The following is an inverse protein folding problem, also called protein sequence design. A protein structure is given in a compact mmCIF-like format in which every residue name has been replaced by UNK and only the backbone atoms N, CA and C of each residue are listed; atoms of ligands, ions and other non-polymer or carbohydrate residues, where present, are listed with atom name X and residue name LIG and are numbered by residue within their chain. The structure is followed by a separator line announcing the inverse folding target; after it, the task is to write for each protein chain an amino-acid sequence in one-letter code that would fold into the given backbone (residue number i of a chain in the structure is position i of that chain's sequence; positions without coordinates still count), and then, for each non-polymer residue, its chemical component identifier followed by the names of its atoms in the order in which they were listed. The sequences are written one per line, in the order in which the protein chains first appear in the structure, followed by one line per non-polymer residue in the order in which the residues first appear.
data_IF_810786106868
#
_entry.id   IF_810786106868
#
_cell.length_a   1.000
_cell.length_b   1.000
_cell.length_c   1.000
_cell.angle_alpha   90.00
_cell.angle_beta   90.00
_cell.angle_gamma   90.00
#
_symmetry.space_group_name_H-M   'P 1'
#
loop_
_entity.id
_entity.type
_entity.pdbx_description
1 polymer ?
#
# COMPACT_ATOMS: atom_id res chain seq x y z
N UNK A 1 -57.58 -1.71 22.25
CA UNK A 1 -57.14 -1.49 23.72
C UNK A 1 -55.82 -2.24 23.86
N UNK A 2 -55.21 -1.09 24.63
CA UNK A 2 -53.63 -1.91 25.40
C UNK A 2 -52.51 -2.42 25.27
N UNK A 3 -51.58 -1.71 24.86
CA UNK A 3 -49.81 -1.69 25.17
C UNK A 3 -49.84 -2.18 26.91
N UNK A 4 -48.70 -1.93 26.96
CA UNK A 4 -47.90 -3.84 27.05
C UNK A 4 -47.08 -3.43 28.40
N UNK A 5 -46.36 -5.02 29.33
CA UNK A 5 -45.75 -4.85 30.27
C UNK A 5 -43.97 -4.25 30.14
N UNK A 6 -43.53 -3.34 30.41
CA UNK A 6 -42.52 -3.25 30.21
C UNK A 6 -42.02 -3.37 32.21
N UNK A 7 -40.57 -4.20 32.38
CA UNK A 7 -39.90 -4.19 33.49
C UNK A 7 -38.71 -3.06 33.67
N UNK A 8 -38.23 -2.32 34.49
CA UNK A 8 -37.48 -1.89 34.77
C UNK A 8 -36.81 -2.35 35.81
N UNK A 9 -35.20 -2.12 36.07
CA UNK A 9 -34.59 -2.11 37.28
C UNK A 9 -33.70 -1.06 37.01
N UNK A 10 -33.64 0.31 36.98
CA UNK A 10 -32.70 0.90 38.27
C UNK A 10 -31.69 1.02 38.58
N UNK A 11 -31.06 2.21 38.54
CA UNK A 11 -29.99 3.16 38.66
C UNK A 11 -29.75 2.80 40.40
N UNK A 12 -28.11 2.78 40.57
CA UNK A 12 -28.01 3.87 41.50
C UNK A 12 -27.03 4.41 41.34
N UNK A 13 -27.00 6.11 41.66
CA UNK A 13 -26.25 6.90 41.81
C UNK A 13 -25.63 6.99 43.41
N UNK A 14 -24.61 7.52 43.59
CA UNK A 14 -23.84 7.85 44.79
C UNK A 14 -22.76 9.01 43.98
N UNK A 15 -23.60 10.46 44.40
CA UNK A 15 -22.40 11.77 44.43
C UNK A 15 -21.17 11.74 45.67
N UNK A 16 -20.94 12.81 45.93
CA UNK A 16 -20.53 13.83 45.37
C UNK A 16 -19.12 14.38 46.46
N UNK A 17 -17.65 15.55 45.99
CA UNK A 17 -17.47 16.07 46.72
C UNK A 17 -15.94 16.40 45.97
N UNK A 18 -15.57 17.43 45.07
CA UNK A 18 -14.69 18.65 44.77
C UNK A 18 -13.90 18.70 46.01
N UNK A 19 -12.29 19.77 45.15
CA UNK A 19 -11.97 20.66 45.05
C UNK A 19 -10.39 20.56 45.23
N UNK A 20 -9.96 21.26 44.21
CA UNK A 20 -8.50 22.49 44.58
C UNK A 20 -7.47 22.13 44.63
N UNK A 21 -6.47 22.35 43.49
CA UNK A 21 -5.15 23.24 43.19
C UNK A 21 -3.89 22.98 44.56
N UNK A 22 -2.65 23.24 43.47
CA UNK A 22 -1.43 23.00 44.89
C UNK A 22 -0.17 22.88 44.20
N UNK A 23 0.43 23.65 43.13
CA UNK A 23 2.16 23.99 42.60
C UNK A 23 3.34 23.24 43.88
N UNK A 24 4.19 23.13 42.73
CA UNK A 24 5.69 22.70 42.67
C UNK A 24 6.36 21.64 43.42
N UNK A 25 7.44 20.92 42.76
CA UNK A 25 8.88 20.76 42.59
C UNK A 25 9.19 19.45 43.23
N UNK A 26 10.47 19.38 42.26
CA UNK A 26 12.27 18.57 42.57
C UNK A 26 12.11 17.29 42.64
N UNK A 27 13.20 16.87 41.68
CA UNK A 27 13.43 15.39 41.51
C UNK A 27 14.87 15.37 42.87
N UNK A 28 15.20 14.00 43.21
CA UNK A 28 16.22 13.54 42.88
C UNK A 28 16.20 11.61 42.60
N UNK A 29 17.15 11.48 41.97
CA UNK A 29 17.60 10.04 41.48
C UNK A 29 17.86 8.89 42.41
N UNK A 30 17.64 7.26 42.35
CA UNK A 30 18.65 6.38 42.23
C UNK A 30 18.00 4.96 41.79
N UNK A 31 19.35 4.73 41.63
CA UNK A 31 19.00 3.00 40.68
C UNK A 31 18.79 1.88 41.35
N UNK A 32 18.31 1.09 41.26
CA UNK A 32 19.18 -0.64 41.44
C UNK A 32 18.63 -1.90 40.31
N UNK A 33 18.88 -2.25 39.30
CA UNK A 33 19.33 -4.10 39.04
C UNK A 33 18.13 -5.19 39.26
N UNK A 34 17.83 -5.66 37.53
CA UNK A 34 17.31 -6.87 37.48
C UNK A 34 17.38 -7.89 38.29
N UNK A 35 16.30 -9.14 37.76
CA UNK A 35 16.84 -10.04 37.29
C UNK A 35 16.29 -10.87 35.86
N UNK A 36 16.90 -11.93 35.54
CA UNK A 36 16.79 -12.36 33.92
C UNK A 36 15.37 -13.69 34.04
N UNK A 37 14.63 -13.14 32.63
CA UNK A 37 14.09 -13.86 32.22
C UNK A 37 14.02 -14.42 31.00
N UNK A 38 14.41 -16.13 29.98
CA UNK A 38 14.24 -16.17 28.85
C UNK A 38 13.19 -16.02 28.03
N UNK A 39 13.11 -15.60 26.74
CA UNK A 39 11.67 -15.85 25.83
C UNK A 39 12.00 -14.91 24.36
N UNK A 40 12.19 -15.54 23.51
CA UNK A 40 12.29 -15.53 22.09
C UNK A 40 11.32 -14.86 21.48
N UNK A 41 11.23 -13.79 20.62
CA UNK A 41 10.85 -13.69 19.00
C UNK A 41 11.73 -12.32 18.72
N UNK A 42 12.33 -12.29 17.61
CA UNK A 42 12.74 -10.94 16.57
C UNK A 42 11.98 -10.64 15.45
N UNK A 43 12.62 -9.61 15.32
CA UNK A 43 12.08 -8.89 13.69
C UNK A 43 10.99 -8.28 13.38
N UNK A 44 10.93 -6.93 13.50
CA UNK A 44 10.14 -5.78 13.12
C UNK A 44 11.54 -5.02 13.45
N UNK A 45 11.49 -3.66 12.38
CA UNK A 45 12.57 -2.95 12.02
C UNK A 45 13.72 -3.11 11.80
N UNK A 46 13.75 -2.71 10.32
CA UNK A 46 15.27 -1.97 9.31
C UNK A 46 14.61 -0.75 8.60
N UNK A 47 15.05 0.04 8.77
CA UNK A 47 16.50 0.84 8.29
C UNK A 47 16.85 2.33 8.91
N UNK A 48 17.51 2.52 9.77
CA UNK A 48 18.34 3.72 9.90
C UNK A 48 19.57 3.64 9.15
N UNK A 49 19.84 4.45 8.16
CA UNK A 49 21.10 4.22 7.28
C UNK A 49 21.24 5.98 7.63
N UNK A 50 22.66 5.76 7.83
CA UNK A 50 23.51 6.86 8.01
C UNK A 50 24.71 6.99 7.14
N UNK A 51 25.03 8.51 6.87
CA UNK A 51 25.52 9.39 5.66
C UNK A 51 26.22 8.54 4.68
N UNK A 52 26.09 8.53 3.28
CA UNK A 52 26.97 8.63 2.48
C UNK A 52 28.22 7.72 1.74
N UNK A 53 28.49 7.63 0.47
CA UNK A 53 28.27 8.64 -0.86
C UNK A 53 27.81 7.92 -2.05
N UNK A 54 27.89 8.90 -2.89
CA UNK A 54 26.80 8.84 -4.21
C UNK A 54 27.64 7.46 -5.27
N UNK A 55 26.75 6.52 -5.86
CA UNK A 55 27.15 5.38 -6.92
C UNK A 55 27.67 5.91 -8.37
N UNK A 56 28.77 5.37 -8.87
CA UNK A 56 29.49 5.75 -10.43
C UNK A 56 28.19 4.90 -11.41
N UNK A 57 28.39 5.84 -12.70
CA UNK A 57 27.46 5.39 -13.47
C UNK A 57 27.05 4.11 -14.08
N UNK A 58 25.89 3.74 -14.24
CA UNK A 58 25.42 2.45 -14.43
C UNK A 58 25.74 1.94 -16.18
N UNK A 59 26.61 0.69 -15.72
CA UNK A 59 26.56 0.05 -17.40
C UNK A 59 25.97 -1.02 -17.17
N UNK A 60 25.71 -1.28 -18.28
CA UNK A 60 24.07 -2.64 -17.95
C UNK A 60 25.36 -3.55 -18.34
N UNK A 61 25.22 -4.62 -16.92
CA UNK A 61 25.99 -6.05 -17.15
C UNK A 61 25.30 -7.02 -15.88
N UNK A 62 24.32 -7.41 -16.72
CA UNK A 62 23.63 -8.73 -15.81
C UNK A 62 24.83 -9.76 -15.25
N UNK A 63 24.45 -10.35 -14.23
CA UNK A 63 25.44 -11.50 -14.01
C UNK A 63 25.53 -12.64 -15.01
N UNK A 64 26.48 -12.69 -15.45
CA UNK A 64 27.03 -13.89 -15.89
C UNK A 64 27.40 -15.03 -15.22
N UNK A 65 26.91 -16.20 -15.34
CA UNK A 65 27.46 -17.46 -14.55
C UNK A 65 28.33 -18.36 -15.95
N UNK A 66 29.42 -18.12 -15.23
CA UNK A 66 30.91 -19.09 -16.19
C UNK A 66 30.53 -20.65 -15.98
N UNK A 67 30.06 -20.95 -16.78
CA UNK A 67 30.03 -22.71 -16.56
C UNK A 67 31.26 -22.81 -17.47
N UNK A 68 32.05 -24.08 -17.05
CA UNK A 68 33.91 -24.48 -17.50
C UNK A 68 34.32 -25.09 -18.63
N UNK A 69 33.09 -24.39 -19.66
CA UNK A 69 33.36 -24.81 -21.16
C UNK A 69 32.60 -23.37 -21.97
N UNK A 70 32.81 -22.41 -21.71
CA UNK A 70 33.22 -20.94 -22.58
C UNK A 70 31.92 -20.62 -23.18
N UNK A 71 30.65 -21.47 -22.70
CA UNK A 71 29.68 -21.26 -23.83
C UNK A 71 28.81 -19.90 -22.60
N UNK A 72 28.90 -19.03 -22.86
CA UNK A 72 27.74 -17.46 -21.88
C UNK A 72 26.60 -17.89 -22.32
N UNK A 73 26.10 -18.66 -21.36
CA UNK A 73 24.40 -18.98 -21.61
C UNK A 73 23.90 -17.95 -20.82
N UNK A 74 23.84 -16.60 -21.43
CA UNK A 74 22.12 -15.70 -20.79
C UNK A 74 21.28 -16.21 -20.45
N UNK A 75 21.29 -16.41 -19.21
CA UNK A 75 20.24 -16.36 -18.39
C UNK A 75 18.87 -15.85 -18.16
N UNK A 76 18.05 -16.65 -19.47
CA UNK A 76 16.78 -15.39 -19.92
C UNK A 76 16.14 -15.55 -18.04
N UNK A 77 15.84 -14.03 -18.01
CA UNK A 77 15.22 -13.90 -16.31
C UNK A 77 14.10 -13.63 -17.21
N UNK A 78 13.30 -14.89 -16.72
CA UNK A 78 12.09 -15.06 -17.34
C UNK A 78 10.90 -13.38 -16.79
N UNK A 79 10.33 -12.54 -17.41
CA UNK A 79 9.73 -11.48 -17.04
C UNK A 79 7.98 -12.36 -16.26
N UNK A 80 7.82 -11.28 -14.89
CA UNK A 80 7.11 -11.42 -13.85
C UNK A 80 5.13 -11.64 -14.93
N UNK A 81 5.25 -10.78 -15.68
CA UNK A 81 4.04 -10.50 -16.75
C UNK A 81 4.06 -11.22 -18.12
N UNK A 82 2.81 -12.03 -18.02
CA UNK A 82 2.91 -12.63 -19.36
C UNK A 82 3.01 -11.83 -19.89
N UNK A 83 2.62 -12.32 -21.78
CA UNK A 83 2.72 -11.20 -22.73
C UNK A 83 1.48 -10.46 -22.50
N UNK A 84 1.11 -8.81 -22.94
CA UNK A 84 0.02 -8.06 -22.70
C UNK A 84 -0.84 -8.60 -23.41
N UNK A 85 -2.34 -8.78 -23.20
CA UNK A 85 -3.23 -9.54 -23.75
C UNK A 85 -3.44 -8.95 -24.96
N UNK A 86 -4.27 -9.23 -26.02
CA UNK A 86 -4.80 -7.89 -26.96
C UNK A 86 -5.75 -7.05 -26.99
N UNK A 87 -5.87 -7.00 -25.78
CA UNK A 87 -7.29 -6.16 -26.02
C UNK A 87 -6.19 -4.76 -25.11
N UNK A 88 -5.47 -5.02 -24.33
CA UNK A 88 -3.96 -4.39 -23.51
C UNK A 88 -2.75 -3.94 -24.48
N UNK A 89 -2.78 -4.39 -25.93
CA UNK A 89 -1.97 -4.08 -26.55
C UNK A 89 -1.71 -2.36 -26.94
N UNK A 90 -0.72 -1.74 -26.40
CA UNK A 90 -0.02 -0.47 -26.73
C UNK A 90 -0.72 0.58 -25.53
N UNK A 91 -1.30 -0.17 -24.68
CA UNK A 91 -1.55 0.40 -23.57
C UNK A 91 -0.59 0.78 -22.67
N UNK A 92 -0.57 1.83 -22.15
CA UNK A 92 0.63 2.13 -20.80
C UNK A 92 0.54 1.26 -20.11
N UNK A 93 1.20 0.66 -19.26
CA UNK A 93 1.19 -0.43 -17.52
C UNK A 93 1.03 0.19 -16.78
N UNK A 94 0.12 0.32 -15.90
CA UNK A 94 0.38 1.10 -14.24
C UNK A 94 0.28 0.68 -13.01
N UNK A 95 1.36 0.51 -12.62
CA UNK A 95 1.22 -0.92 -11.47
C UNK A 95 0.56 0.68 -10.34
N UNK A 96 -0.54 -0.40 -9.77
CA UNK A 96 -1.09 0.73 -8.61
C UNK A 96 -1.00 -0.28 -7.01
N UNK A 97 -0.25 0.41 -6.22
CA UNK A 97 -0.35 -0.14 -4.65
C UNK A 97 -1.84 -0.11 -4.06
N UNK A 98 -1.63 -0.93 -3.01
CA UNK A 98 -3.47 -1.29 -2.03
C UNK A 98 -3.18 -0.35 -0.93
N UNK A 99 -2.46 -0.67 -0.16
CA UNK A 99 -2.61 -0.10 1.46
C UNK A 99 -2.31 1.20 1.35
N UNK A 100 -3.02 2.09 1.80
CA UNK A 100 -3.09 3.39 2.15
C UNK A 100 -2.52 4.04 0.69
N UNK A 101 -2.89 3.60 -0.20
CA UNK A 101 -3.14 4.07 -1.70
C UNK A 101 -4.75 3.83 -1.97
N UNK A 102 -5.31 2.95 -2.40
CA UNK A 102 -6.91 2.46 -2.44
C UNK A 102 -7.73 2.60 -1.44
N UNK A 103 -7.22 1.64 -0.32
CA UNK A 103 -8.04 1.03 1.06
C UNK A 103 -7.20 1.23 2.35
N UNK A 104 -7.66 1.03 3.34
CA UNK A 104 -6.96 1.17 4.71
C UNK A 104 -7.55 0.30 5.52
N UNK A 105 -6.69 -0.55 6.23
CA UNK A 105 -7.16 -1.79 6.53
C UNK A 105 -6.31 -2.06 8.11
N UNK A 106 -6.89 -2.71 9.09
CA UNK A 106 -6.82 -2.61 10.30
C UNK A 106 -7.60 -3.69 11.06
N UNK A 107 -7.00 -4.39 12.05
CA UNK A 107 -6.93 -5.44 12.87
C UNK A 107 -7.77 -5.25 14.41
N UNK A 108 -7.69 -3.63 14.58
CA UNK A 108 -8.60 -2.98 15.08
C UNK A 108 -10.14 -2.96 14.50
N UNK A 109 -11.29 -3.16 15.65
CA UNK A 109 -13.01 -2.85 14.76
C UNK A 109 -12.57 -1.60 14.72
N UNK A 110 -13.40 -1.11 13.38
CA UNK A 110 -13.64 0.08 12.60
C UNK A 110 -15.11 -0.24 12.39
N UNK A 111 -15.69 1.25 13.03
CA UNK A 111 -17.18 0.91 13.01
C UNK A 111 -17.50 1.34 11.45
N UNK A 112 -18.52 1.03 10.53
CA UNK A 112 -18.95 1.62 9.17
C UNK A 112 -17.60 0.57 8.37
N UNK A 113 -16.52 -0.18 8.57
CA UNK A 113 -16.09 -1.10 8.12
C UNK A 113 -16.76 -1.35 6.52
N UNK A 114 -16.05 -0.97 4.73
CA UNK A 114 -16.43 -1.73 4.03
C UNK A 114 -16.31 -3.26 3.74
N UNK A 115 -15.22 -3.74 4.32
CA UNK A 115 -15.44 -5.12 4.11
C UNK A 115 -14.49 -5.61 5.34
N UNK A 116 -15.09 -6.85 5.55
CA UNK A 116 -14.29 -7.39 6.83
C UNK A 116 -13.94 -9.06 6.62
N UNK A 117 -12.49 -8.97 6.32
CA UNK A 117 -11.43 -9.87 5.52
C UNK A 117 -11.01 -11.16 6.64
N UNK A 118 -11.53 -12.10 6.95
CA UNK A 118 -11.12 -12.76 7.82
C UNK A 118 -9.76 -13.39 7.29
N UNK A 119 -8.79 -13.54 7.99
CA UNK A 119 -7.27 -14.21 7.71
C UNK A 119 -6.70 -15.16 8.44
N UNK A 120 -6.14 -16.12 8.48
CA UNK A 120 -5.51 -16.97 9.43
C UNK A 120 -3.95 -16.31 9.71
N UNK A 121 -3.97 -16.37 10.44
CA UNK A 121 -2.25 -16.05 11.03
C UNK A 121 -2.16 -17.06 12.76
N UNK A 122 -1.19 -17.45 12.09
CA UNK A 122 -0.52 -18.78 12.69
C UNK A 122 -1.48 -19.54 13.44
N UNK A 123 -2.37 -20.34 12.66
CA UNK A 123 -3.41 -20.80 13.00
C UNK A 123 -4.60 -20.40 13.79
N UNK A 124 -4.43 -18.85 14.11
CA UNK A 124 -5.59 -18.14 14.46
C UNK A 124 -6.17 -17.16 13.22
N UNK A 125 -7.73 -17.13 13.31
CA UNK A 125 -8.12 -16.29 11.76
C UNK A 125 -8.29 -15.16 13.08
N UNK A 126 -7.76 -14.31 12.75
CA UNK A 126 -7.88 -12.57 12.94
C UNK A 126 -9.07 -11.70 11.70
N UNK A 127 -9.77 -10.97 11.71
CA UNK A 127 -10.30 -10.42 11.10
C UNK A 127 -10.13 -8.78 10.99
N UNK A 128 -9.82 -8.69 9.62
CA UNK A 128 -9.15 -7.22 9.32
C UNK A 128 -10.43 -6.42 8.65
N UNK A 129 -10.29 -5.37 9.30
CA UNK A 129 -10.98 -4.22 8.94
C UNK A 129 -10.64 -3.22 7.52
N UNK A 130 -11.65 -3.37 6.34
CA UNK A 130 -11.02 -2.39 5.80
C UNK A 130 -11.81 -1.40 5.26
N UNK A 131 -11.28 -0.01 5.20
CA UNK A 131 -11.87 1.43 4.36
C UNK A 131 -11.56 1.49 3.08
N UNK A 132 -12.54 2.06 2.35
CA UNK A 132 -12.03 2.11 1.10
C UNK A 132 -12.03 3.72 1.11
N UNK A 133 -10.77 4.04 0.20
CA UNK A 133 -10.30 5.51 -0.20
C UNK A 133 -11.73 6.13 -0.88
N UNK A 134 -12.16 7.15 -0.98
CA UNK A 134 -13.29 7.81 -1.17
C UNK A 134 -13.15 7.63 -2.78
N UNK A 135 -13.73 8.13 -3.83
CA UNK A 135 -13.52 7.60 -5.36
C UNK A 135 -12.67 6.44 -5.70
N UNK A 136 -12.52 5.58 -5.33
CA UNK A 136 -11.58 4.49 -5.63
C UNK A 136 -12.57 3.54 -6.51
N UNK A 137 -13.87 3.21 -6.57
CA UNK A 137 -14.62 3.13 -7.28
C UNK A 137 -14.51 3.59 -9.09
N UNK A 138 -14.41 4.60 -9.25
CA UNK A 138 -14.44 5.52 -10.06
C UNK A 138 -13.68 5.59 -11.08
N UNK A 139 -12.35 5.56 -9.72
CA UNK A 139 -10.84 5.71 -10.62
C UNK A 139 -10.28 4.36 -10.86
N UNK A 140 -10.96 3.02 -10.29
CA UNK A 140 -10.54 2.08 -10.71
C UNK A 140 -11.15 1.84 -12.19
N UNK A 141 -11.86 1.64 -12.40
CA UNK A 141 -13.25 1.52 -13.15
C UNK A 141 -12.57 2.50 -14.57
N UNK A 142 -12.02 4.19 -14.46
CA UNK A 142 -11.48 4.55 -15.34
C UNK A 142 -9.92 4.07 -15.44
N UNK A 143 -9.25 4.07 -15.05
CA UNK A 143 -8.00 3.14 -15.13
C UNK A 143 -8.12 1.82 -15.47
N UNK A 144 -8.70 1.26 -15.34
CA UNK A 144 -9.07 -0.39 -15.98
C UNK A 144 -9.55 0.22 -17.77
N UNK A 145 -10.77 0.89 -18.19
CA UNK A 145 -10.70 1.05 -19.78
C UNK A 145 -9.17 1.44 -19.99
N UNK A 146 -8.42 2.69 -19.46
CA UNK A 146 -6.91 3.60 -20.04
C UNK A 146 -5.95 2.86 -20.21
N UNK A 147 -5.88 1.67 -19.11
CA UNK A 147 -4.30 1.35 -18.77
C UNK A 147 -4.47 -0.47 -18.74
N UNK A 148 -3.03 -0.84 -19.10
CA UNK A 148 -3.31 -1.92 -18.38
C UNK A 148 -2.58 -1.91 -17.05
N UNK A 149 -3.48 -2.18 -16.26
CA UNK A 149 -3.46 -2.03 -14.63
C UNK A 149 -2.86 -3.01 -13.86
N UNK A 150 -1.75 -3.27 -13.16
CA UNK A 150 -1.41 -4.27 -12.15
C UNK A 150 -1.51 -3.96 -10.84
N UNK A 151 -2.10 -4.77 -9.86
CA UNK A 151 -1.55 -4.58 -8.73
C UNK A 151 -0.46 -5.19 -8.15
N UNK A 152 0.13 -3.96 -7.31
CA UNK A 152 1.51 -4.80 -6.91
C UNK A 152 1.25 -4.36 -5.11
N UNK A 153 1.39 -4.62 -4.37
CA UNK A 153 1.32 -4.71 -3.02
C UNK A 153 2.58 -5.89 -2.29
N UNK A 154 2.99 -5.06 -1.19
CA UNK A 154 3.76 -5.85 -0.21
C UNK A 154 3.29 -6.92 0.52
N UNK A 155 1.51 -6.75 0.52
CA UNK A 155 0.91 -7.36 1.48
C UNK A 155 0.74 -8.95 1.15
N UNK A 156 0.26 -10.30 1.91
CA UNK A 156 0.65 -11.00 1.89
C UNK A 156 -1.02 -11.56 0.92
N UNK A 157 -0.71 -12.18 -0.06
CA UNK A 157 -2.16 -12.46 -1.05
C UNK A 157 -2.84 -13.08 -0.22
N UNK A 158 -2.64 -13.66 0.62
CA UNK A 158 -4.00 -14.43 1.46
C UNK A 158 -5.04 -12.95 2.31
N UNK A 159 -4.95 -12.24 1.92
CA UNK A 159 -5.05 -10.62 2.15
C UNK A 159 -5.51 -9.86 1.04
N UNK A 160 -4.81 -9.06 0.44
CA UNK A 160 -4.71 -8.65 -0.57
C UNK A 160 -5.48 -9.77 -1.95
N UNK A 161 -5.75 -10.49 -1.86
CA UNK A 161 -6.45 -11.22 -3.26
C UNK A 161 -8.03 -10.68 -3.02
N UNK A 162 -8.46 -11.42 -1.36
CA UNK A 162 -9.97 -11.02 -1.11
C UNK A 162 -10.22 -9.64 -0.89
N UNK A 163 -9.65 -8.90 -1.16
CA UNK A 163 -10.11 -7.30 -1.34
C UNK A 163 -9.24 -7.06 -2.88
N UNK A 164 -8.82 -6.92 -3.12
CA UNK A 164 -9.20 -7.18 -4.69
C UNK A 164 -10.03 -7.47 -5.34
N UNK A 165 -10.78 -8.69 -4.98
CA UNK A 165 -11.73 -9.73 -5.46
C UNK A 165 -13.23 -8.22 -5.27
N UNK A 166 -12.86 -7.99 -3.73
CA UNK A 166 -14.18 -7.54 -3.94
C UNK A 166 -14.30 -5.70 -4.14
N UNK A 167 -12.71 -5.52 -4.43
CA UNK A 167 -12.82 -3.88 -4.69
C UNK A 167 -12.98 -3.89 -6.55
N UNK A 168 -12.38 -4.47 -7.14
CA UNK A 168 -12.12 -4.42 -8.69
C UNK A 168 -13.55 -4.96 -9.17
N UNK A 169 -14.50 -4.09 -9.31
CA UNK A 169 -15.84 -4.80 -9.86
C UNK A 169 -15.90 -4.72 -11.60
N UNK A 170 -15.15 -4.31 -12.14
CA UNK A 170 -15.17 -3.72 -13.64
C UNK A 170 -13.41 -5.26 -13.81
N UNK A 171 -12.85 -5.52 -13.28
CA UNK A 171 -12.04 -6.59 -13.96
C UNK A 171 -10.21 -5.33 -14.18
N UNK A 172 -10.62 -4.07 -13.91
CA UNK A 172 -9.35 -3.29 -13.88
C UNK A 172 -7.93 -3.78 -13.96
N UNK A 173 -7.65 -4.79 -12.96
CA UNK A 173 -6.12 -5.67 -12.52
C UNK A 173 -6.19 -6.70 -13.26
N UNK A 174 -5.19 -6.51 -14.31
CA UNK A 174 -4.82 -7.83 -15.20
C UNK A 174 -3.99 -8.79 -14.43
N UNK A 175 -3.48 -7.98 -13.79
CA UNK A 175 -2.19 -9.40 -13.03
C UNK A 175 -2.04 -8.73 -11.66
N UNK A 176 -1.98 -9.82 -10.55
CA UNK A 176 -1.83 -8.92 -9.25
C UNK A 176 -0.18 -10.09 -9.01
N UNK A 177 0.69 -8.77 -8.57
CA UNK A 177 2.00 -9.33 -8.77
C UNK A 177 2.71 -8.88 -7.45
N UNK A 178 3.31 -9.31 -6.58
CA UNK A 178 4.33 -9.66 -5.59
C UNK A 178 5.44 -9.93 -5.00
N UNK A 179 6.38 -9.23 -6.43
CA UNK A 179 7.94 -8.92 -6.74
C UNK A 179 8.79 -9.26 -7.79
N UNK A 180 9.69 -8.07 -8.15
CA UNK A 180 10.39 -7.51 -9.30
C UNK A 180 10.43 -7.91 -11.12
N UNK A 181 10.29 -7.01 -11.63
CA UNK A 181 10.58 -7.12 -12.92
C UNK A 181 9.55 -7.51 -14.08
N UNK A 182 8.50 -6.05 -14.23
CA UNK A 182 7.12 -6.56 -14.95
C UNK A 182 7.72 -7.18 -16.73
N UNK A 183 8.61 -6.53 -17.33
CA UNK A 183 9.33 -6.95 -18.49
C UNK A 183 7.98 -6.36 -19.20
N UNK A 184 7.86 -4.82 -19.24
CA UNK A 184 7.25 -3.60 -20.17
C UNK A 184 8.23 -2.72 -20.72
N UNK A 185 8.16 -1.85 -21.11
CA UNK A 185 8.77 -0.78 -21.51
C UNK A 185 8.59 0.47 -20.69
N UNK A 186 9.75 1.11 -20.35
CA UNK A 186 9.77 1.76 -18.68
C UNK A 186 9.20 3.09 -19.89
N UNK A 187 9.28 3.26 -20.91
CA UNK A 187 8.79 4.57 -21.33
C UNK A 187 7.40 4.66 -21.39
N UNK A 188 6.60 3.27 -20.63
CA UNK A 188 4.93 2.71 -21.04
C UNK A 188 5.00 2.20 -19.85
N UNK A 189 5.31 2.91 -18.89
CA UNK A 189 5.17 2.26 -17.16
C UNK A 189 5.20 3.20 -16.73
N UNK A 190 3.67 3.45 -15.28
CA UNK A 190 3.52 4.23 -14.04
C UNK A 190 3.24 3.51 -12.97
N UNK A 191 4.20 4.08 -11.98
CA UNK A 191 3.90 3.15 -10.62
C UNK A 191 3.30 4.58 -9.92
N UNK A 192 1.60 3.78 -9.26
CA UNK A 192 1.24 4.73 -7.93
C UNK A 192 1.31 3.73 -6.82
N UNK A 193 1.55 4.55 -5.80
CA UNK A 193 2.27 4.09 -4.52
C UNK A 193 2.21 5.21 -3.46
N UNK A 194 1.76 5.26 -2.58
CA UNK A 194 1.98 6.19 -1.34
C UNK A 194 3.35 6.23 -0.45
N UNK A 195 4.74 5.33 -1.21
CA UNK A 195 5.28 5.14 -0.53
C UNK A 195 6.48 5.74 -1.31
N UNK A 196 7.68 6.42 -1.13
CA UNK A 196 9.05 6.77 -1.94
C UNK A 196 9.12 5.48 -1.68
N UNK A 197 9.27 4.56 -0.92
CA UNK A 197 10.51 4.11 -1.30
C UNK A 197 10.63 2.77 -2.32
N UNK A 198 8.96 2.70 -2.32
CA UNK A 198 8.40 1.53 -2.93
C UNK A 198 9.02 1.81 -4.40
N UNK A 199 9.31 2.91 -4.85
CA UNK A 199 9.59 3.64 -6.47
C UNK A 199 10.98 4.31 -6.45
N UNK A 200 12.16 3.33 -5.33
CA UNK A 200 13.25 4.59 -5.16
C UNK A 200 14.13 3.84 -6.57
N UNK A 201 13.98 3.39 -7.05
CA UNK A 201 14.79 2.60 -8.74
C UNK A 201 14.13 2.87 -9.86
N UNK A 202 13.07 3.62 -9.55
CA UNK A 202 11.87 4.18 -10.86
C UNK A 202 11.23 5.50 -10.22
N UNK A 203 12.35 6.47 -9.67
CA UNK A 203 11.04 7.41 -9.37
C UNK A 203 10.51 7.98 -10.55
N UNK A 204 11.16 8.25 -11.86
CA UNK A 204 10.55 9.11 -12.84
C UNK A 204 9.32 8.70 -13.28
N UNK A 205 8.74 7.13 -12.75
CA UNK A 205 8.12 6.51 -13.52
C UNK A 205 6.64 6.67 -12.46
N UNK A 206 6.89 7.32 -11.20
CA UNK A 206 5.98 7.85 -9.87
C UNK A 206 4.98 8.98 -10.30
N UNK A 207 3.63 8.10 -9.97
CA UNK A 207 2.65 9.01 -9.71
C UNK A 207 2.27 9.34 -8.28
N UNK A 208 3.49 10.00 -7.16
CA UNK A 208 3.09 9.85 -5.97
C UNK A 208 1.68 10.14 -5.08
N UNK A 209 1.18 9.60 -4.56
CA UNK A 209 -0.19 9.73 -3.52
C UNK A 209 0.00 10.13 -2.19
N UNK A 210 -0.69 11.28 -1.47
CA UNK A 210 -0.91 10.89 0.48
C UNK A 210 -1.42 9.80 0.29
N UNK A 211 -0.86 9.28 1.59
CA UNK A 211 -1.23 8.09 2.50
C UNK A 211 -2.35 8.41 3.03
N UNK A 212 -3.56 7.09 2.64
CA UNK A 212 -4.83 7.65 2.91
C UNK A 212 -5.01 6.67 4.71
N UNK A 213 -6.17 6.69 5.52
CA UNK A 213 -6.69 6.09 6.22
C UNK A 213 -8.04 6.26 6.39
N UNK A 214 -8.56 7.11 6.76
CA UNK A 214 -9.80 7.10 7.26
C UNK A 214 -10.69 8.77 7.11
N UNK A 215 -9.62 9.55 6.06
CA UNK A 215 -10.28 10.58 5.56
C UNK A 215 -11.94 11.27 4.79
N UNK A 216 -13.08 10.89 5.24
CA UNK A 216 -13.72 10.93 4.02
C UNK A 216 -13.93 12.00 2.97
N UNK A 217 -13.27 13.15 3.31
CA UNK A 217 -13.54 14.17 2.67
C UNK A 217 -12.06 14.34 1.47
N UNK A 218 -11.21 13.12 1.52
CA UNK A 218 -10.12 12.96 0.44
C UNK A 218 -10.17 12.80 -0.93
N UNK A 219 -10.28 13.65 -1.83
CA UNK A 219 -10.84 13.88 -3.44
C UNK A 219 -9.72 13.53 -4.07
N UNK A 220 -8.35 12.84 -3.56
CA UNK A 220 -6.70 12.48 -4.42
C UNK A 220 -7.21 11.88 -5.69
N UNK A 221 -8.09 9.98 -5.66
CA UNK A 221 -8.03 9.60 -6.39
C UNK A 221 -8.73 10.33 -7.59
N UNK A 222 -10.40 11.14 -7.86
CA UNK A 222 -10.58 11.97 -8.00
C UNK A 222 -10.05 12.79 -9.27
N UNK A 223 -9.25 13.76 -8.10
CA UNK A 223 -8.40 15.12 -8.91
C UNK A 223 -7.57 14.10 -9.59
N UNK A 224 -6.83 13.10 -9.34
CA UNK A 224 -5.86 11.96 -10.24
C UNK A 224 -6.28 12.01 -11.89
N UNK A 225 -7.68 11.81 -12.00
CA UNK A 225 -8.44 10.54 -13.13
C UNK A 225 -7.77 11.80 -14.40
N UNK A 226 -8.01 13.31 -14.57
CA UNK A 226 -7.93 14.01 -15.30
C UNK A 226 -6.32 14.13 -15.83
N UNK A 227 -5.29 13.68 -14.71
CA UNK A 227 -4.03 13.19 -15.01
C UNK A 227 -3.77 12.41 -16.04
N UNK A 228 -4.34 11.08 -15.76
CA UNK A 228 -4.17 9.83 -15.80
C UNK A 228 -4.48 9.87 -17.47
N UNK A 229 -5.54 10.67 -17.65
CA UNK A 229 -6.29 10.72 -18.90
C UNK A 229 -5.41 11.35 -20.16
N UNK A 230 -4.72 12.25 -19.59
CA UNK A 230 -3.53 13.14 -20.58
C UNK A 230 -2.39 12.17 -20.44
N UNK A 231 -1.89 11.43 -19.39
CA UNK A 231 -0.69 10.55 -19.50
C UNK A 231 -1.31 9.26 -20.23
N UNK A 232 -2.52 8.70 -20.93
CA UNK A 232 -2.90 7.42 -21.52
C UNK A 232 -2.65 7.79 -23.00
N UNK A 233 -2.80 9.07 -23.20
CA UNK A 233 -2.57 9.68 -24.62
C UNK A 233 -0.95 9.71 -25.32
N UNK A 234 0.32 9.43 -24.18
CA UNK A 234 1.24 10.08 -24.85
C UNK A 234 2.17 8.56 -24.88
N UNK A 235 3.18 8.96 -25.91
CA UNK A 235 3.96 7.76 -26.51
C UNK A 235 4.84 7.09 -25.44
N UNK A 236 5.74 8.57 -24.88
CA UNK A 236 6.46 8.51 -23.49
C UNK A 236 6.19 9.16 -22.32
N UNK A 237 6.09 8.27 -20.93
CA UNK A 237 5.44 8.92 -20.06
C UNK A 237 6.12 10.25 -19.39
N UNK A 238 7.77 9.98 -19.35
CA UNK A 238 8.53 10.82 -19.22
C UNK A 238 8.22 12.28 -20.06
N UNK A 239 7.49 12.55 -20.95
CA UNK A 239 7.27 13.71 -21.67
C UNK A 239 6.40 14.55 -20.73
N UNK A 240 5.67 14.14 -19.55
CA UNK A 240 4.90 14.48 -18.91
C UNK A 240 5.11 14.68 -17.57
N UNK A 241 5.59 12.94 -16.66
CA UNK A 241 6.14 13.01 -15.54
C UNK A 241 7.29 14.18 -14.99
N UNK A 242 8.09 14.19 -15.80
CA UNK A 242 9.11 14.92 -15.53
C UNK A 242 8.96 16.58 -15.96
N UNK A 243 8.21 17.17 -16.69
CA UNK A 243 7.70 18.38 -16.47
C UNK A 243 6.93 18.73 -15.37
N UNK A 244 6.50 17.57 -14.27
CA UNK A 244 5.40 18.02 -13.38
C UNK A 244 6.13 18.71 -11.75
N UNK A 245 7.91 18.49 -12.29
CA UNK A 245 8.49 18.52 -10.90
C UNK A 245 9.41 20.06 -10.63
N UNK A 246 8.50 20.47 -11.63
CA UNK A 246 9.30 22.18 -11.77
C UNK A 246 8.09 23.28 -11.65
N UNK A 247 7.45 22.99 -10.21
CA UNK A 247 7.08 24.17 -9.87
C UNK A 247 6.78 24.46 -8.18
#
# INVERSE_FOLDING_TARGET
MDHPSSVITQVSRDEEGSKAAGDKGSSPSLSSKKPRSRGLFSSLFCCLCRDQPEPPPVNNNAPLLVEENGTVSKVQVKPLLPPAKSKDAGKICVVIDLDETLVHSSFKPVNNADFIIPVEIDGTVHQVYVLKRPHVDEFLKRMGELFECILFTASLAKYADPVSDLLDKWGAFRCRLFRDRLGRDLNKVIIVDNSPASYIFHPDNAVPVASWFDDMSDTELLDLIPFFERLSKVDNVYTVLKQGTTS
#
